data_IF_495406847274
#
_entry.id   IF_495406847274
#
_cell.length_a   1.000
_cell.length_b   1.000
_cell.length_c   1.000
_cell.angle_alpha   90.00
_cell.angle_beta   90.00
_cell.angle_gamma   90.00
#
_symmetry.space_group_name_H-M   'P 1'
#
loop_
_entity.id
_entity.type
_entity.pdbx_description
1 polymer ?
#
# COMPACT_ATOMS: atom_id res chain seq x y z
N UNK A 1 28.26 7.01 -23.76
CA UNK A 1 26.61 7.31 -23.67
C UNK A 1 26.32 6.54 -22.59
N UNK A 2 27.07 5.36 -22.34
CA UNK A 2 26.32 4.75 -21.36
C UNK A 2 25.41 5.47 -19.99
N UNK A 3 26.51 6.68 -19.50
CA UNK A 3 25.92 7.41 -18.26
C UNK A 3 24.06 7.68 -18.38
N UNK A 4 24.18 8.18 -19.87
CA UNK A 4 22.70 8.66 -19.81
C UNK A 4 21.64 7.70 -19.67
N UNK A 5 22.00 6.51 -20.28
CA UNK A 5 21.27 5.23 -19.89
C UNK A 5 21.14 4.70 -18.57
N UNK A 6 21.70 5.52 -17.65
CA UNK A 6 21.90 4.81 -16.30
C UNK A 6 20.95 6.12 -15.59
N UNK A 7 21.38 7.26 -15.66
CA UNK A 7 20.70 8.39 -14.79
C UNK A 7 18.89 8.05 -15.13
N UNK A 8 18.40 7.88 -16.60
CA UNK A 8 17.13 7.79 -17.02
C UNK A 8 16.37 6.53 -16.59
N UNK A 9 17.36 5.23 -16.30
CA UNK A 9 16.61 3.98 -15.76
C UNK A 9 16.49 4.36 -13.99
N UNK A 10 17.85 5.06 -13.61
CA UNK A 10 17.08 6.28 -12.02
C UNK A 10 15.99 6.39 -11.82
N UNK A 11 16.09 7.84 -12.66
CA UNK A 11 15.10 8.51 -12.56
C UNK A 11 13.02 7.75 -13.14
N UNK A 12 13.15 6.40 -13.68
CA UNK A 12 12.48 5.20 -14.06
C UNK A 12 11.65 5.10 -12.92
N UNK A 13 12.99 4.00 -12.19
CA UNK A 13 12.78 3.33 -11.16
C UNK A 13 12.25 4.00 -9.63
N UNK A 14 12.63 5.10 -9.37
CA UNK A 14 12.57 6.19 -8.51
C UNK A 14 10.84 6.49 -8.97
N UNK A 15 10.58 6.94 -10.20
CA UNK A 15 8.77 7.55 -10.70
C UNK A 15 7.81 5.67 -10.15
N UNK A 16 8.58 4.26 -10.24
CA UNK A 16 7.73 3.14 -9.67
C UNK A 16 7.66 3.25 -8.93
N UNK A 17 8.66 3.48 -7.54
CA UNK A 17 8.68 3.40 -6.45
C UNK A 17 7.75 4.17 -5.93
N UNK A 18 7.82 5.69 -5.90
CA UNK A 18 7.38 6.74 -5.97
C UNK A 18 5.40 6.44 -5.97
N UNK A 19 5.30 6.14 -7.47
CA UNK A 19 3.80 4.98 -7.41
C UNK A 19 2.96 3.77 -7.03
N UNK A 20 4.38 3.28 -6.66
CA UNK A 20 3.93 2.25 -5.71
C UNK A 20 3.67 2.57 -4.03
N UNK A 21 4.43 3.54 -3.54
CA UNK A 21 4.01 3.83 -2.05
C UNK A 21 2.53 4.89 -2.04
N UNK A 22 2.07 5.24 -3.92
CA UNK A 22 1.12 5.80 -3.19
C UNK A 22 -0.34 4.88 -3.35
N UNK A 23 0.10 4.02 -3.76
CA UNK A 23 -0.84 2.60 -3.92
C UNK A 23 -0.60 2.30 -2.51
N UNK A 24 -0.44 2.13 -0.90
CA UNK A 24 -0.28 1.65 0.00
C UNK A 24 -1.51 2.27 1.13
N UNK A 25 -2.10 1.70 1.87
CA UNK A 25 -3.10 2.40 2.57
C UNK A 25 -2.42 3.21 3.34
N UNK A 26 -2.80 4.65 3.77
CA UNK A 26 -2.02 5.49 4.62
C UNK A 26 -1.95 5.05 6.38
N UNK A 27 -2.54 3.97 6.77
CA UNK A 27 -2.61 3.80 8.07
C UNK A 27 -1.43 2.86 8.18
N UNK A 28 -1.31 1.84 7.46
CA UNK A 28 -0.06 1.09 8.10
C UNK A 28 1.13 0.90 6.97
N UNK A 29 1.50 1.15 5.92
CA UNK A 29 1.64 1.40 4.48
C UNK A 29 2.40 0.47 4.29
N UNK A 30 1.82 -0.98 4.46
CA UNK A 30 2.28 -1.47 4.01
C UNK A 30 1.20 -2.37 2.82
N UNK A 31 0.32 -2.67 3.04
CA UNK A 31 -0.77 -3.55 2.65
C UNK A 31 -1.68 -2.60 1.19
N UNK A 32 -1.80 -2.58 0.39
CA UNK A 32 -1.91 -2.02 -1.07
C UNK A 32 -3.66 -1.63 -0.04
N UNK A 33 -4.19 -0.24 -0.69
CA UNK A 33 -5.43 0.72 -0.21
C UNK A 33 -6.51 -0.45 -1.46
N UNK A 34 -7.21 -0.88 -1.06
CA UNK A 34 -8.35 -2.06 -1.41
C UNK A 34 -9.73 -1.96 -1.30
N UNK A 35 -9.76 -1.14 -0.65
CA UNK A 35 -11.31 -0.68 0.11
C UNK A 35 -12.06 0.75 -0.20
N UNK A 36 -13.04 0.61 -0.69
CA UNK A 36 -13.37 1.91 -1.33
C UNK A 36 -14.61 1.99 -0.36
N UNK A 37 -14.58 3.52 -0.02
CA UNK A 37 -15.55 3.94 1.61
C UNK A 37 -17.05 4.35 0.57
N UNK A 38 -17.67 4.19 0.59
CA UNK A 38 -19.23 4.39 0.76
C UNK A 38 -20.15 5.79 1.25
N UNK A 39 -20.66 6.92 1.02
CA UNK A 39 -20.65 7.54 -0.29
C UNK A 39 -19.51 8.35 -0.71
N UNK A 40 -18.63 8.41 0.20
CA UNK A 40 -17.85 9.76 -0.02
C UNK A 40 -16.38 9.41 -1.61
N UNK A 41 -16.33 7.54 -1.46
CA UNK A 41 -15.33 7.69 -2.50
C UNK A 41 -14.17 7.21 -2.25
N UNK A 42 -13.66 7.81 -1.05
CA UNK A 42 -12.14 7.46 -0.47
C UNK A 42 -11.30 6.37 -0.61
N UNK A 43 -10.65 5.94 -0.95
CA UNK A 43 -9.91 4.91 -1.43
C UNK A 43 -8.07 4.45 -1.20
N UNK A 44 -8.24 5.19 0.32
CA UNK A 44 -6.75 5.43 0.95
C UNK A 44 -6.55 4.38 1.65
N UNK A 45 -6.80 3.37 2.09
CA UNK A 45 -7.14 2.52 3.44
C UNK A 45 -6.97 0.90 2.79
N UNK A 46 -6.61 0.02 3.37
CA UNK A 46 -6.72 -1.19 3.20
C UNK A 46 -8.24 -1.78 3.97
N UNK A 47 -8.43 -2.69 3.83
CA UNK A 47 -9.72 -3.63 5.04
C UNK A 47 -9.81 -3.32 6.12
N UNK A 48 -8.44 -4.14 6.47
CA UNK A 48 -8.03 -4.41 8.04
C UNK A 48 -8.04 -3.52 8.99
N UNK A 49 -7.70 -1.95 7.75
CA UNK A 49 -7.50 -0.87 8.73
C UNK A 49 -8.22 -0.36 9.13
N UNK A 50 -9.23 -0.46 8.19
CA UNK A 50 -10.82 0.32 7.78
C UNK A 50 -11.58 -0.44 9.14
N UNK A 51 -11.58 -1.66 9.45
CA UNK A 51 -12.08 -2.62 10.20
C UNK A 51 -11.53 -2.53 12.11
N UNK A 52 -10.65 -2.05 11.75
CA UNK A 52 -9.85 -1.57 12.88
C UNK A 52 -10.34 0.00 13.58
N UNK A 53 -10.11 0.75 12.03
CA UNK A 53 -10.87 1.95 12.79
C UNK A 53 -12.28 2.34 13.16
N UNK A 54 -13.56 1.23 12.20
CA UNK A 54 -14.56 0.91 12.88
C UNK A 54 -14.76 0.43 14.34
N UNK A 55 -13.54 -0.21 14.53
CA UNK A 55 -14.10 -0.55 15.90
C UNK A 55 -13.65 0.64 16.95
N UNK A 56 -12.74 0.95 16.85
CA UNK A 56 -11.92 2.03 17.81
C UNK A 56 -12.15 3.43 17.75
N UNK A 57 -12.48 3.80 16.93
CA UNK A 57 -12.94 5.20 16.42
C UNK A 57 -14.60 5.65 15.94
N UNK A 58 -15.45 4.27 15.58
CA UNK A 58 -16.80 4.30 15.36
C UNK A 58 -16.59 4.52 13.50
N UNK A 59 -18.12 4.44 13.01
CA UNK A 59 -18.28 4.68 11.58
C UNK A 59 -17.92 5.37 10.82
N UNK A 60 -17.22 6.20 10.64
CA UNK A 60 -16.65 7.14 9.59
C UNK A 60 -15.76 7.49 8.74
N UNK A 61 -15.47 7.69 7.91
CA UNK A 61 -14.14 7.97 6.79
C UNK A 61 -13.42 8.50 7.54
N UNK A 62 -11.82 8.27 7.76
CA UNK A 62 -10.68 8.79 8.27
C UNK A 62 -10.27 9.70 7.84
N UNK A 63 -10.60 10.01 6.42
CA UNK A 63 -10.36 11.38 5.31
C UNK A 63 -11.04 12.39 5.64
N UNK A 64 -12.27 12.71 5.54
CA UNK A 64 -13.77 13.37 5.10
C UNK A 64 -14.82 13.22 6.56
N UNK A 65 -14.39 12.32 7.40
CA UNK A 65 -15.66 12.17 8.24
C UNK A 65 -16.82 11.44 8.07
N UNK A 66 -17.31 12.09 6.83
CA UNK A 66 -18.86 11.45 6.46
C UNK A 66 -18.84 10.02 6.74
N UNK A 67 -20.16 9.73 7.31
CA UNK A 67 -20.26 8.51 8.18
C UNK A 67 -20.38 7.41 6.58
N UNK A 68 -19.88 6.26 7.21
CA UNK A 68 -19.83 5.19 6.51
C UNK A 68 -20.42 4.06 5.80
N UNK A 69 -21.54 4.46 5.21
CA UNK A 69 -22.69 3.58 4.59
C UNK A 69 -22.22 1.87 4.06
N UNK A 70 -20.98 2.02 3.45
CA UNK A 70 -20.90 0.78 2.44
C UNK A 70 -19.07 0.25 2.15
N UNK A 71 -18.62 -0.64 2.15
CA UNK A 71 -17.58 -0.88 2.18
C UNK A 71 -17.19 -1.79 0.80
N UNK A 72 -16.76 -0.95 -0.36
CA UNK A 72 -16.74 -2.22 -1.75
C UNK A 72 -14.93 -2.10 -1.78
N UNK A 73 -15.10 -4.01 -1.55
CA UNK A 73 -13.95 -4.19 -2.04
C UNK A 73 -13.73 -4.03 -3.68
N UNK A 74 -12.60 -4.01 -4.01
CA UNK A 74 -11.61 -4.09 -5.64
C UNK A 74 -11.46 -5.55 -5.67
N UNK A 75 -12.06 -6.30 -6.43
CA UNK A 75 -11.99 -7.96 -6.42
C UNK A 75 -10.67 -8.15 -7.76
N UNK A 76 -10.02 -7.22 -7.77
CA UNK A 76 -9.01 -7.47 -9.06
C UNK A 76 -7.53 -7.62 -8.17
N UNK A 77 -7.55 -6.96 -7.21
CA UNK A 77 -6.24 -6.50 -6.19
C UNK A 77 -6.58 -8.60 -5.11
N UNK A 78 -7.14 -9.39 -5.56
CA UNK A 78 -7.05 -10.98 -4.55
C UNK A 78 -6.11 -11.04 -4.47
N UNK A 79 -4.60 -11.19 -4.39
CA UNK A 79 -3.71 -11.28 -4.07
C UNK A 79 -3.02 -12.63 -4.53
N UNK A 80 -2.39 -12.93 -5.96
CA UNK A 80 -1.35 -14.04 -5.81
C UNK A 80 -0.33 -12.95 -5.48
N UNK A 81 0.66 -13.81 -4.32
CA UNK A 81 2.25 -13.53 -4.16
C UNK A 81 2.16 -13.06 -3.14
N UNK A 82 3.03 -13.85 -2.04
CA UNK A 82 3.94 -13.53 -0.83
C UNK A 82 4.99 -13.42 -1.01
N UNK A 83 5.67 -12.24 -1.62
CA UNK A 83 7.52 -12.23 -1.35
C UNK A 83 8.09 -11.78 -0.50
N UNK A 84 7.91 -12.20 0.86
CA UNK A 84 9.19 -11.58 1.75
C UNK A 84 9.95 -12.77 1.53
N UNK A 85 11.18 -11.97 0.52
CA UNK A 85 12.82 -13.00 0.54
C UNK A 85 13.10 -12.76 1.61
N UNK A 86 13.40 -13.51 2.58
CA UNK A 86 13.91 -13.84 3.89
C UNK A 86 15.22 -14.76 3.05
N UNK A 87 15.87 -13.82 2.29
CA UNK A 87 17.67 -14.06 2.41
C UNK A 87 18.15 -14.04 3.82
N UNK A 88 18.82 -14.87 4.83
CA UNK A 88 19.30 -14.83 5.70
C UNK A 88 20.74 -14.49 5.33
N UNK A 89 21.41 -13.18 5.42
CA UNK A 89 22.78 -12.89 5.11
C UNK A 89 23.90 -13.45 5.88
N UNK A 90 24.43 -14.48 4.90
CA UNK A 90 25.41 -15.73 4.90
C UNK A 90 26.61 -14.74 5.70
N UNK A 91 26.63 -14.74 7.44
CA UNK A 91 28.23 -14.50 7.91
C UNK A 91 29.13 -15.29 7.43
N UNK A 92 30.18 -14.98 6.89
CA UNK A 92 31.22 -15.47 7.01
C UNK A 92 31.79 -15.81 8.46
N UNK A 93 32.16 -16.69 9.22
CA UNK A 93 33.45 -16.31 9.90
C UNK A 93 34.57 -16.31 9.67
N UNK A 94 35.36 -15.46 9.76
CA UNK A 94 36.91 -15.37 9.40
C UNK A 94 37.23 -16.27 10.43
N UNK A 95 38.49 -17.56 10.03
CA UNK A 95 39.69 -17.97 10.93
C UNK A 95 40.42 -18.96 9.43
#
# INVERSE_FOLDING_TARGET
MEKRHSAERQELQRQLEDEREKALCLVCLERPCNTLLLPCLHFQYCLDCLLQHRSCNGNTCPTCRRSIEGLCMDSSLATSSPSASTTPHAQQPSL
#
